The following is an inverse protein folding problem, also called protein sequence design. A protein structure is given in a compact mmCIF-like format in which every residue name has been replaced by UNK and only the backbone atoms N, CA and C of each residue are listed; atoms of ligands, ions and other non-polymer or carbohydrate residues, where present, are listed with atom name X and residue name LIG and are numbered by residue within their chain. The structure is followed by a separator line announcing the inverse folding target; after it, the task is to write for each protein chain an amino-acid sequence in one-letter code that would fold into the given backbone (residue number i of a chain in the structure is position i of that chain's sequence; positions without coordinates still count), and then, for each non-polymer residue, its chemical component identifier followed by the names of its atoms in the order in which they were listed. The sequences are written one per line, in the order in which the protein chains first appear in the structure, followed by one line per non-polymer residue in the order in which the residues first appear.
data_IF_051043908772
#
_entry.id   IF_051043908772
#
_cell.length_a   1.000
_cell.length_b   1.000
_cell.length_c   1.000
_cell.angle_alpha   90.00
_cell.angle_beta   90.00
_cell.angle_gamma   90.00
#
_symmetry.space_group_name_H-M   'P 1'
#
loop_
_entity.id
_entity.type
_entity.pdbx_description
1 polymer ?
#
# COMPACT_ATOMS: atom_id res chain seq x y z
N UNK A 1 35.11 41.14 40.70
CA UNK A 1 35.92 40.69 42.11
C UNK A 1 35.64 39.09 41.60
N UNK A 2 37.05 38.85 41.77
CA UNK A 2 37.67 37.68 42.19
C UNK A 2 37.76 37.75 43.47
N UNK A 3 38.37 36.74 44.56
CA UNK A 3 38.87 35.70 44.11
C UNK A 3 38.41 34.15 44.63
N UNK A 4 39.09 33.06 44.35
CA UNK A 4 40.24 32.74 45.03
C UNK A 4 40.59 31.98 45.89
N UNK A 5 41.33 30.91 45.86
CA UNK A 5 42.09 29.63 46.46
C UNK A 5 41.50 28.58 46.95
N UNK A 6 41.91 27.71 47.21
CA UNK A 6 43.56 26.73 47.74
C UNK A 6 43.64 25.33 47.58
N UNK A 7 44.48 24.48 46.65
CA UNK A 7 45.47 23.88 46.41
C UNK A 7 45.72 22.83 47.67
N UNK A 8 46.20 21.66 48.00
CA UNK A 8 47.16 20.85 47.58
C UNK A 8 47.22 19.68 48.28
N UNK A 9 47.40 18.56 47.24
CA UNK A 9 48.63 18.23 47.35
C UNK A 9 48.90 16.74 48.76
N UNK A 10 49.42 15.75 47.47
CA UNK A 10 50.62 14.90 48.15
C UNK A 10 50.52 13.49 48.82
N UNK A 11 51.35 13.11 47.68
CA UNK A 11 51.23 11.65 47.64
C UNK A 11 51.89 10.51 48.82
N UNK A 12 51.56 9.21 48.91
CA UNK A 12 52.15 8.19 49.74
C UNK A 12 52.05 7.12 48.76
N UNK A 13 53.35 6.44 48.81
CA UNK A 13 53.80 5.22 48.05
C UNK A 13 54.27 3.98 49.20
N UNK A 14 53.90 3.19 48.77
CA UNK A 14 54.27 2.23 49.58
C UNK A 14 54.16 0.83 48.89
N UNK A 15 54.83 0.09 48.17
CA UNK A 15 55.55 -1.65 48.18
C UNK A 15 54.68 -2.51 48.56
N UNK A 16 55.49 -3.27 47.55
CA UNK A 16 55.49 -4.76 47.02
C UNK A 16 55.55 -5.93 48.24
N UNK A 17 54.69 -6.66 47.97
CA UNK A 17 55.14 -8.31 47.87
C UNK A 17 54.70 -8.88 47.40
N UNK A 18 55.59 -9.77 46.76
CA UNK A 18 55.53 -11.03 45.74
C UNK A 18 55.35 -12.32 46.50
N UNK A 19 54.21 -13.06 45.86
CA UNK A 19 53.34 -14.09 45.96
C UNK A 19 53.18 -14.97 45.75
N UNK A 20 53.42 -16.02 44.60
CA UNK A 20 53.13 -17.48 44.40
C UNK A 20 52.36 -17.90 43.04
N UNK A 21 52.59 -18.26 41.98
CA UNK A 21 52.17 -18.91 40.87
C UNK A 21 50.69 -20.09 41.08
N UNK A 22 49.91 -19.72 40.57
CA UNK A 22 49.04 -20.77 40.57
C UNK A 22 48.36 -20.66 38.85
N UNK A 23 48.86 -21.57 38.03
CA UNK A 23 48.69 -21.81 36.78
C UNK A 23 47.28 -22.62 36.59
N UNK A 24 45.79 -21.67 36.69
CA UNK A 24 44.73 -22.32 36.27
C UNK A 24 44.20 -21.86 34.50
N UNK A 25 44.54 -22.67 34.02
CA UNK A 25 43.87 -23.21 32.73
C UNK A 25 42.63 -23.44 32.57
N UNK A 26 42.08 -22.17 32.47
CA UNK A 26 40.47 -22.24 32.35
C UNK A 26 40.22 -21.71 30.52
N UNK A 27 40.13 -23.23 30.29
CA UNK A 27 39.65 -23.41 28.96
C UNK A 27 37.94 -22.71 29.07
N UNK A 28 37.94 -21.42 28.60
CA UNK A 28 36.65 -20.74 27.68
C UNK A 28 35.88 -21.96 26.31
N UNK A 29 35.39 -22.01 26.61
CA UNK A 29 34.39 -22.75 25.89
C UNK A 29 33.88 -21.38 25.25
N UNK A 30 33.84 -20.66 24.06
CA UNK A 30 33.03 -20.04 23.43
C UNK A 30 32.11 -20.54 22.77
N UNK A 31 30.95 -20.20 23.15
CA UNK A 31 29.87 -21.02 22.53
C UNK A 31 29.20 -20.18 21.75
N UNK A 32 29.89 -19.89 20.59
CA UNK A 32 29.07 -19.25 19.44
C UNK A 32 27.75 -19.53 19.17
N UNK A 33 26.71 -18.84 19.98
CA UNK A 33 25.36 -18.71 19.43
C UNK A 33 25.35 -17.90 17.90
N UNK A 34 25.31 -18.89 17.01
CA UNK A 34 24.80 -18.57 15.77
C UNK A 34 23.57 -18.05 15.32
N UNK A 35 22.94 -16.57 16.08
CA UNK A 35 21.55 -16.36 16.05
C UNK A 35 21.36 -16.01 14.34
N UNK A 36 20.28 -16.85 13.82
CA UNK A 36 19.74 -16.86 12.74
C UNK A 36 19.24 -16.20 12.42
N UNK A 37 19.19 -14.54 12.00
CA UNK A 37 18.35 -13.80 11.68
C UNK A 37 17.73 -14.18 10.70
N UNK A 38 16.28 -14.64 11.18
CA UNK A 38 15.01 -14.83 9.77
C UNK A 38 15.00 -13.24 9.60
N UNK A 39 15.74 -13.16 8.20
CA UNK A 39 15.37 -12.02 7.20
C UNK A 39 13.62 -12.19 7.17
N UNK A 40 13.12 -11.55 7.99
CA UNK A 40 11.80 -11.06 7.22
C UNK A 40 11.89 -10.38 6.07
N UNK A 41 11.94 -10.86 4.94
CA UNK A 41 11.77 -9.96 3.71
C UNK A 41 10.78 -9.00 3.76
N UNK A 42 11.15 -8.41 4.75
CA UNK A 42 10.60 -6.35 4.63
C UNK A 42 10.05 -6.36 3.01
N UNK A 43 8.99 -6.38 2.17
CA UNK A 43 8.43 -5.80 1.13
C UNK A 43 8.62 -4.31 1.08
N UNK A 44 9.87 -4.16 0.54
CA UNK A 44 9.93 -2.69 0.26
C UNK A 44 8.78 -1.66 0.39
N UNK A 45 8.86 -0.21 0.58
CA UNK A 45 7.77 0.63 0.84
C UNK A 45 7.12 0.71 -1.07
N UNK A 46 7.93 0.01 -1.70
CA UNK A 46 7.61 0.70 -2.97
C UNK A 46 7.36 -0.69 -4.23
N UNK A 47 6.50 -2.13 -2.93
CA UNK A 47 6.41 -2.81 -3.66
C UNK A 47 4.75 -2.92 -3.58
N UNK A 48 4.23 -3.28 -4.65
CA UNK A 48 2.21 -3.13 -4.92
C UNK A 48 1.88 -4.40 -4.47
N UNK A 49 1.26 -4.39 -3.81
CA UNK A 49 0.43 -5.78 -3.12
C UNK A 49 -0.50 -5.87 -4.14
N UNK A 50 -1.47 -7.05 -4.05
CA UNK A 50 -1.79 -7.61 -5.06
C UNK A 50 -3.13 -7.60 -4.90
N UNK A 51 -3.68 -6.64 -3.31
CA UNK A 51 -4.87 -5.98 -2.99
C UNK A 51 -4.87 -4.60 -2.67
N UNK A 52 -4.05 -4.01 -3.11
CA UNK A 52 -3.95 -2.52 -2.96
C UNK A 52 -3.91 -1.54 -4.22
N UNK A 53 -4.69 -0.94 -4.30
CA UNK A 53 -4.58 0.35 -5.64
C UNK A 53 -4.42 1.48 -4.76
N UNK A 54 -2.96 2.49 -5.31
CA UNK A 54 -2.88 3.72 -4.61
C UNK A 54 -3.32 4.57 -5.46
N UNK A 55 -3.97 5.70 -5.22
CA UNK A 55 -4.66 6.55 -6.02
C UNK A 55 -3.51 8.32 -5.89
N UNK A 56 -3.36 8.69 -6.68
CA UNK A 56 -2.77 9.87 -6.64
C UNK A 56 -3.30 11.30 -7.09
N UNK A 57 -3.41 12.35 -6.62
CA UNK A 57 -3.60 13.84 -8.27
C UNK A 57 -3.14 14.90 -7.09
N UNK A 58 -3.92 16.32 -8.04
CA UNK A 58 -3.38 17.25 -7.22
C UNK A 58 -4.21 17.92 -5.87
N UNK A 59 -5.11 16.62 -5.87
CA UNK A 59 -6.05 16.46 -4.29
C UNK A 59 -5.55 15.56 -3.06
N UNK A 60 -4.02 15.07 -3.46
CA UNK A 60 -3.45 14.64 -2.65
C UNK A 60 -3.44 12.63 -2.89
N UNK A 61 -3.48 12.57 -1.99
CA UNK A 61 -3.11 10.76 -2.28
C UNK A 61 -4.04 9.73 -0.97
N UNK A 62 -4.65 8.89 -1.51
CA UNK A 62 -5.24 8.02 -1.01
C UNK A 62 -5.71 6.02 -1.43
N UNK A 63 -5.82 5.16 -0.98
CA UNK A 63 -5.80 3.58 -0.97
C UNK A 63 -6.85 2.94 -0.98
N UNK A 64 -7.42 1.84 -1.71
CA UNK A 64 -8.33 1.24 -1.29
C UNK A 64 -8.00 -0.11 -1.44
N UNK A 65 -8.38 -1.05 -0.07
CA UNK A 65 -8.31 -2.66 -0.56
C UNK A 65 -8.97 -3.00 -1.02
N UNK A 66 -8.61 -4.26 -2.39
CA UNK A 66 -9.53 -3.94 -3.57
C UNK A 66 -9.41 -5.67 -3.71
N UNK A 67 -10.96 -6.40 -3.98
CA UNK A 67 -10.96 -7.53 -4.72
C UNK A 67 -10.73 -7.23 -6.33
N UNK A 68 -10.07 -7.82 -6.99
CA UNK A 68 -10.24 -8.00 -8.40
C UNK A 68 -10.63 -9.19 -9.10
N UNK A 69 -11.57 -8.59 -10.09
CA UNK A 69 -12.30 -9.31 -11.21
C UNK A 69 -11.71 -9.02 -12.37
N UNK A 70 -10.89 -10.43 -12.82
CA UNK A 70 -9.96 -10.35 -13.93
C UNK A 70 -10.32 -11.35 -14.78
N UNK A 71 -11.76 -12.56 -14.47
CA UNK A 71 -11.89 -13.42 -14.77
C UNK A 71 -13.32 -13.06 -16.01
N UNK A 72 -13.82 -13.56 -16.86
CA UNK A 72 -15.03 -12.90 -17.28
C UNK A 72 -16.51 -13.57 -16.08
N UNK A 73 -16.61 -14.65 -15.29
CA UNK A 73 -17.39 -14.43 -14.11
C UNK A 73 -16.99 -13.39 -13.42
N UNK A 74 -16.07 -13.61 -12.85
CA UNK A 74 -15.91 -12.24 -11.66
C UNK A 74 -16.46 -10.73 -12.23
N UNK A 75 -16.15 -10.16 -13.07
CA UNK A 75 -16.50 -8.89 -13.89
C UNK A 75 -18.23 -9.39 -14.10
N UNK A 76 -18.76 -10.68 -14.40
CA UNK A 76 -19.92 -10.31 -14.45
C UNK A 76 -20.54 -10.41 -12.94
N UNK A 77 -20.06 -10.89 -12.00
CA UNK A 77 -21.03 -10.94 -10.56
C UNK A 77 -20.85 -9.71 -10.08
N UNK A 78 -19.65 -8.54 -9.94
CA UNK A 78 -18.91 -7.76 -9.51
C UNK A 78 -19.41 -7.48 -8.78
N UNK A 79 -19.98 -6.23 -7.82
CA UNK A 79 -20.69 -6.49 -6.17
C UNK A 79 -21.78 -6.80 -6.08
N UNK A 80 -22.55 -7.26 -7.04
CA UNK A 80 -24.16 -7.84 -7.22
C UNK A 80 -24.34 -8.46 -5.61
N UNK A 81 -25.33 -8.53 -5.17
CA UNK A 81 -25.83 -8.51 -3.98
C UNK A 81 -25.07 -8.65 -2.57
N UNK A 82 -24.18 -7.83 -2.64
CA UNK A 82 -23.59 -7.02 -1.17
C UNK A 82 -24.50 -6.13 -0.83
N UNK A 83 -24.70 -5.86 0.47
CA UNK A 83 -25.44 -5.20 1.09
C UNK A 83 -25.16 -3.89 1.78
N UNK A 84 -23.33 -4.01 2.00
CA UNK A 84 -22.42 -3.29 2.45
C UNK A 84 -20.67 -3.32 2.00
N UNK A 85 -19.89 -2.25 2.15
CA UNK A 85 -18.69 -2.28 1.62
C UNK A 85 -18.16 -1.46 2.40
N UNK A 86 -17.33 -1.75 2.98
CA UNK A 86 -15.97 -0.70 3.86
C UNK A 86 -15.59 0.09 3.49
N UNK A 87 -15.63 1.59 3.96
CA UNK A 87 -15.57 2.83 2.99
C UNK A 87 -13.68 2.29 2.72
N UNK A 88 -13.03 2.14 3.03
CA UNK A 88 -11.26 1.49 2.43
C UNK A 88 -11.98 0.64 1.16
N UNK A 89 -12.87 -0.16 0.90
CA UNK A 89 -12.25 -1.53 0.06
C UNK A 89 -13.34 -0.74 -1.05
N UNK A 90 -13.16 -1.53 -2.13
CA UNK A 90 -13.37 -1.47 -3.80
C UNK A 90 -13.44 -2.93 -4.10
N UNK A 91 -13.20 -2.77 -6.00
CA UNK A 91 -13.25 -3.96 -6.49
C UNK A 91 -12.52 -3.38 -7.95
N UNK A 92 -11.62 -3.65 -8.02
CA UNK A 92 -10.90 -3.53 -9.42
C UNK A 92 -11.04 -4.52 -10.56
N UNK A 93 -11.74 -4.46 -11.35
CA UNK A 93 -12.10 -4.75 -12.73
C UNK A 93 -10.99 -5.09 -13.75
N UNK A 94 -10.08 -5.64 -14.17
CA UNK A 94 -9.11 -5.37 -15.23
C UNK A 94 -9.18 -6.32 -16.20
N UNK A 95 -9.19 -5.97 -17.54
CA UNK A 95 -9.07 -6.37 -18.97
C UNK A 95 -8.12 -6.83 -19.12
N UNK A 96 -7.73 -7.97 -19.94
CA UNK A 96 -7.13 -8.26 -20.71
C UNK A 96 -6.17 -7.17 -21.85
N UNK A 97 -6.99 -6.47 -22.39
CA UNK A 97 -6.78 -5.04 -23.45
C UNK A 97 -7.96 -4.37 -23.35
N UNK A 98 -7.26 -3.11 -23.60
CA UNK A 98 -8.10 -1.64 -23.48
C UNK A 98 -9.62 -2.13 -24.40
N UNK A 99 -10.36 -1.58 -23.95
CA UNK A 99 -11.95 -1.99 -24.58
C UNK A 99 -12.78 -1.08 -24.40
N UNK A 100 -13.77 -1.19 -25.31
CA UNK A 100 -15.03 -0.75 -24.62
C UNK A 100 -15.85 -0.64 -23.69
N UNK A 101 -16.38 -0.40 -22.56
CA UNK A 101 -16.52 -0.60 -21.40
C UNK A 101 -18.26 -0.27 -20.96
N UNK A 102 -19.27 -0.84 -20.68
CA UNK A 102 -20.22 -0.32 -20.52
C UNK A 102 -20.57 -1.37 -18.89
N UNK A 103 -21.32 -0.65 -18.29
CA UNK A 103 -21.42 -1.07 -16.63
C UNK A 103 -23.04 -1.05 -16.18
N UNK A 104 -23.38 -1.13 -15.28
CA UNK A 104 -24.69 -1.44 -15.00
C UNK A 104 -24.95 -1.80 -13.35
N UNK A 105 -26.10 -1.30 -12.67
CA UNK A 105 -26.45 -1.28 -11.57
C UNK A 105 -26.91 -2.87 -11.33
N UNK A 106 -27.08 -3.58 -12.19
CA UNK A 106 -28.00 -4.71 -11.65
C UNK A 106 -27.73 -5.57 -10.76
N UNK A 107 -28.58 -5.71 -10.20
CA UNK A 107 -28.45 -6.47 -8.61
C UNK A 107 -27.65 -5.80 -7.47
N UNK A 108 -26.99 -5.06 -7.73
CA UNK A 108 -26.07 -3.96 -6.80
C UNK A 108 -27.05 -2.94 -5.85
N UNK A 109 -26.55 -3.74 -4.61
CA UNK A 109 -27.30 -3.35 -3.48
C UNK A 109 -27.10 -1.84 -3.15
N UNK A 110 -25.59 -1.79 -2.89
CA UNK A 110 -25.55 0.00 -2.69
C UNK A 110 -24.67 0.91 -3.85
N UNK A 111 -24.79 2.36 -3.49
CA UNK A 111 -24.53 3.14 -4.17
C UNK A 111 -22.78 3.11 -4.68
N UNK A 112 -22.27 3.18 -5.96
CA UNK A 112 -21.27 3.15 -5.96
C UNK A 112 -20.19 4.55 -7.14
N UNK A 113 -19.27 4.85 -6.85
CA UNK A 113 -18.26 5.40 -7.77
C UNK A 113 -17.74 4.55 -8.64
N UNK A 114 -17.70 4.48 -9.74
CA UNK A 114 -17.42 3.95 -11.23
C UNK A 114 -15.94 4.65 -11.81
N UNK A 115 -14.61 4.78 -11.73
CA UNK A 115 -13.24 5.39 -12.47
C UNK A 115 -12.92 4.39 -13.56
N UNK A 116 -12.99 5.10 -14.45
CA UNK A 116 -13.11 4.05 -15.72
C UNK A 116 -11.25 4.44 -16.12
N UNK A 117 -10.26 3.84 -16.26
CA UNK A 117 -8.89 3.79 -16.23
C UNK A 117 -8.43 3.21 -17.68
N UNK A 118 -7.36 3.99 -18.29
CA UNK A 118 -6.57 3.36 -19.10
C UNK A 118 -5.27 2.14 -19.19
N UNK A 119 -4.40 2.03 -19.54
CA UNK A 119 -3.47 1.02 -19.51
C UNK A 119 -2.73 1.96 -18.95
N UNK A 120 -2.39 3.22 -18.55
CA UNK A 120 -1.09 4.14 -17.91
C UNK A 120 -1.48 4.39 -16.49
N UNK A 121 -2.68 3.81 -16.23
CA UNK A 121 -3.82 3.82 -14.88
C UNK A 121 -3.96 5.04 -14.66
N UNK A 122 -4.21 5.93 -15.84
CA UNK A 122 -5.08 7.71 -15.41
C UNK A 122 -6.53 6.82 -15.80
N UNK A 123 -6.74 7.83 -14.74
CA UNK A 123 -9.01 7.91 -14.79
C UNK A 123 -8.99 8.45 -16.12
N UNK A 124 -9.78 8.04 -16.84
CA UNK A 124 -10.35 8.91 -18.26
C UNK A 124 -12.44 9.71 -18.36
N UNK A 125 -12.83 8.48 -17.08
CA UNK A 125 -14.00 9.33 -16.72
C UNK A 125 -14.39 8.65 -15.37
N UNK A 126 -15.45 9.25 -14.53
CA UNK A 126 -16.14 8.88 -13.44
C UNK A 126 -17.63 8.92 -13.71
N UNK A 127 -18.24 7.74 -13.30
CA UNK A 127 -19.72 8.06 -13.31
C UNK A 127 -20.07 8.04 -11.15
N UNK A 128 -20.44 8.90 -11.15
CA UNK A 128 -20.59 9.44 -9.47
C UNK A 128 -22.02 8.83 -9.13
N UNK A 129 -22.24 8.14 -7.98
CA UNK A 129 -23.01 7.75 -7.14
C UNK A 129 -24.51 6.94 -8.44
N UNK A 130 -23.75 5.67 -9.13
CA UNK A 130 -24.87 5.09 -9.60
C UNK A 130 -26.12 4.09 -8.81
N UNK A 131 -27.08 4.30 -9.20
CA UNK A 131 -27.95 4.23 -8.85
C UNK A 131 -27.74 2.72 -8.38
N UNK A 132 -28.11 2.06 -7.33
CA UNK A 132 -28.38 0.86 -6.71
C UNK A 132 -29.69 0.16 -8.20
N UNK A 133 -29.54 -1.11 -8.72
CA UNK A 133 -30.75 -1.48 -9.17
C UNK A 133 -31.19 -0.83 -10.68
N UNK A 134 -30.20 0.15 -11.13
CA UNK A 134 -30.22 0.95 -11.90
C UNK A 134 -29.89 0.13 -13.30
N UNK A 135 -30.63 -0.69 -14.20
CA UNK A 135 -30.33 -1.10 -15.41
C UNK A 135 -29.57 0.03 -16.35
N UNK A 136 -29.69 0.95 -16.32
CA UNK A 136 -29.14 1.77 -17.72
C UNK A 136 -27.54 1.73 -17.49
N UNK A 137 -27.50 1.45 -19.27
CA UNK A 137 -26.05 1.46 -19.44
C UNK A 137 -25.32 2.42 -18.65
N UNK A 138 -24.08 2.19 -18.36
CA UNK A 138 -22.89 3.47 -17.80
C UNK A 138 -21.93 3.29 -18.74
N UNK A 139 -21.74 4.06 -19.71
CA UNK A 139 -20.67 3.96 -20.19
C UNK A 139 -19.55 4.52 -19.89
N UNK A 140 -18.34 3.43 -20.21
CA UNK A 140 -16.55 4.22 -19.83
C UNK A 140 -16.05 4.40 -20.54
N UNK A 141 -16.40 4.23 -21.68
CA UNK A 141 -15.35 5.08 -22.97
C UNK A 141 -14.98 3.58 -24.01
N UNK A 142 -14.12 3.71 -24.78
CA UNK A 142 -13.92 3.33 -25.45
C UNK A 142 -12.16 2.72 -25.56
N UNK A 143 -11.53 3.16 -24.46
CA UNK A 143 -10.04 2.42 -23.93
C UNK A 143 -10.01 2.13 -22.33
N UNK A 144 -10.57 1.44 -21.82
CA UNK A 144 -10.87 1.13 -20.74
C UNK A 144 -10.21 -0.44 -20.76
N UNK A 145 -8.72 -0.14 -19.66
CA UNK A 145 -8.23 -1.40 -19.22
C UNK A 145 -8.63 -2.01 -17.93
N UNK A 146 -8.86 -0.64 -16.99
CA UNK A 146 -9.64 -1.42 -15.52
C UNK A 146 -10.37 -0.14 -15.47
N UNK A 147 -11.22 -0.88 -14.58
CA UNK A 147 -12.73 0.08 -13.82
C UNK A 147 -12.37 -0.36 -12.52
N UNK A 148 -12.00 1.12 -11.30
CA UNK A 148 -12.13 0.82 -9.82
C UNK A 148 -13.40 1.32 -9.48
N UNK A 149 -14.24 0.59 -8.92
CA UNK A 149 -15.64 0.77 -8.32
C UNK A 149 -15.23 1.15 -6.69
N UNK A 150 -15.82 1.90 -5.90
CA UNK A 150 -15.65 2.38 -4.65
C UNK A 150 -16.70 2.68 -4.50
N UNK A 151 -17.21 2.98 -2.76
CA UNK A 151 -18.45 3.47 -2.64
C UNK A 151 -19.24 4.70 -2.81
N UNK A 152 -20.29 4.74 -3.08
CA UNK A 152 -20.77 6.40 -3.92
C UNK A 152 -20.50 7.51 -3.15
N UNK A 153 -20.02 8.56 -3.67
CA UNK A 153 -19.58 9.73 -3.28
C UNK A 153 -18.64 9.93 -2.73
N UNK A 154 -17.58 8.55 -2.92
CA UNK A 154 -16.16 8.80 -2.13
C UNK A 154 -15.09 9.44 -3.11
N UNK A 155 -15.56 9.30 -4.54
CA UNK A 155 -14.74 10.07 -5.02
C UNK A 155 -14.52 11.37 -4.84
N UNK A 156 -16.07 12.13 -5.10
CA UNK A 156 -16.11 13.53 -4.47
C UNK A 156 -15.35 14.15 -3.10
N UNK A 157 -15.85 13.04 -2.13
CA UNK A 157 -15.12 13.42 -1.19
C UNK A 157 -13.98 13.63 -0.79
N UNK A 158 -12.89 12.70 -2.09
CA UNK A 158 -11.52 12.77 -1.69
C UNK A 158 -10.84 13.84 -3.27
N UNK A 159 -11.72 13.85 -3.77
CA UNK A 159 -11.50 15.06 -5.00
C UNK A 159 -10.52 14.27 -5.87
N UNK A 160 -11.02 12.82 -6.05
CA UNK A 160 -10.63 12.24 -7.10
C UNK A 160 -11.36 12.73 -8.41
N UNK A 161 -10.93 12.99 -9.68
CA UNK A 161 -11.03 13.66 -10.86
C UNK A 161 -10.67 12.90 -12.06
N UNK A 162 -10.99 13.08 -12.97
CA UNK A 162 -10.04 12.64 -14.66
C UNK A 162 -8.93 13.02 -14.54
N UNK A 163 -7.96 12.55 -14.74
CA UNK A 163 -6.15 12.43 -14.67
C UNK A 163 -5.66 11.83 -13.36
N UNK A 164 -6.67 11.26 -12.50
CA UNK A 164 -6.16 11.05 -11.26
C UNK A 164 -5.20 9.74 -11.75
N UNK A 165 -3.75 9.55 -10.93
CA UNK A 165 -3.19 8.12 -11.33
C UNK A 165 -3.56 7.25 -10.33
N UNK A 166 -3.53 5.69 -11.24
CA UNK A 166 -3.66 4.73 -10.34
C UNK A 166 -2.48 3.70 -10.26
N UNK A 167 -2.14 3.32 -9.44
CA UNK A 167 -0.71 2.60 -8.88
C UNK A 167 -1.22 0.95 -8.35
N UNK A 168 -1.60 -0.19 -9.42
CA UNK A 168 -0.70 -1.35 -8.94
C UNK A 168 -0.41 -2.18 -10.04
N UNK A 169 -0.18 -3.30 -9.08
CA UNK A 169 0.53 -4.21 -10.00
C UNK A 169 0.47 -4.81 -11.50
N UNK A 170 -1.01 -4.35 -12.11
CA UNK A 170 -1.73 -4.34 -13.39
C UNK A 170 -1.68 -3.92 -13.94
N UNK A 171 -0.77 -2.56 -13.74
CA UNK A 171 0.11 -1.55 -14.43
C UNK A 171 1.30 -1.84 -15.16
N UNK A 172 2.29 -3.00 -14.19
CA UNK A 172 3.07 -2.98 -14.05
C UNK A 172 3.88 -3.11 -15.70
N UNK A 173 2.92 -4.24 -16.32
CA UNK A 173 3.50 -4.07 -17.80
C UNK A 173 2.83 -3.29 -19.00
N UNK A 174 2.02 -2.02 -18.73
CA UNK A 174 1.16 -1.19 -19.97
C UNK A 174 1.78 -0.10 -19.91
N UNK A 175 3.20 0.46 -18.98
CA UNK A 175 3.56 1.68 -19.51
C UNK A 175 2.76 2.78 -18.17
N UNK A 176 2.57 2.15 -17.15
CA UNK A 176 1.96 2.92 -16.17
C UNK A 176 2.78 4.17 -15.90
N UNK A 177 2.45 5.49 -15.70
CA UNK A 177 2.74 6.33 -15.40
C UNK A 177 3.14 6.73 -13.27
N UNK A 178 2.34 5.75 -13.07
CA UNK A 178 3.12 5.72 -11.43
C UNK A 178 3.13 3.78 -11.60
N UNK A 179 4.43 3.94 -11.97
CA UNK A 179 4.60 2.04 -11.76
C UNK A 179 4.97 1.53 -10.14
N UNK A 180 5.01 0.70 -10.14
CA UNK A 180 4.89 -0.41 -8.72
C UNK A 180 6.94 -0.18 -8.65
#
# INVERSE_FOLDING_TARGET
MKPLWIRMSGPIMRRLTAGARATAVCMMFVAAVVAAESASAQSGPDACQPDQVFLRGPWGQTQFTVEIADTVEERAAGLMHRSHMARGAGMLFVYEMPQRASFWMKNTLIPLDMLFVDVTGTVQHIHHRAIPGDLTPIPGGDTVFAVLEINGGLAARYGISVGTELRHKVFSKTGAIWPC
#
